data_IF_759875184758
#
_entry.id   IF_759875184758
#
_cell.length_a   1.000
_cell.length_b   1.000
_cell.length_c   1.000
_cell.angle_alpha   90.00
_cell.angle_beta   90.00
_cell.angle_gamma   90.00
#
_symmetry.space_group_name_H-M   'P 1'
#
loop_
_entity.id
_entity.type
_entity.pdbx_description
1 polymer ?
#
# COMPACT_ATOMS: atom_id res chain seq x y z
N UNK A 1 -4.31 11.19 -41.08
CA UNK A 1 -4.08 11.93 -40.36
C UNK A 1 -2.23 12.15 -40.20
N UNK A 2 -2.20 13.61 -40.17
CA UNK A 2 -0.81 13.64 -40.57
C UNK A 2 0.40 13.80 -39.24
N UNK A 3 1.19 12.60 -39.57
CA UNK A 3 2.60 12.38 -38.35
C UNK A 3 3.39 13.34 -38.32
N UNK A 4 3.65 14.14 -39.11
CA UNK A 4 4.57 15.45 -38.79
C UNK A 4 3.51 16.32 -37.55
N UNK A 5 2.28 16.73 -37.28
CA UNK A 5 1.70 17.51 -36.37
C UNK A 5 1.62 16.87 -35.46
N UNK A 6 1.86 15.47 -35.24
CA UNK A 6 1.70 14.50 -34.02
C UNK A 6 3.19 14.73 -33.56
N UNK A 7 4.08 14.21 -34.18
CA UNK A 7 5.74 14.15 -33.78
C UNK A 7 6.12 15.76 -33.58
N UNK A 8 5.35 16.87 -34.00
CA UNK A 8 5.70 18.27 -33.06
C UNK A 8 5.25 18.50 -31.24
N UNK A 9 3.80 17.98 -31.74
CA UNK A 9 3.17 18.16 -30.75
C UNK A 9 3.78 17.26 -29.70
N UNK A 10 3.97 16.05 -29.35
CA UNK A 10 4.29 14.99 -28.72
C UNK A 10 6.16 16.04 -27.99
N UNK A 11 6.63 16.46 -29.13
CA UNK A 11 8.25 17.29 -28.88
C UNK A 11 8.00 17.94 -28.27
N UNK A 12 7.32 18.90 -28.39
CA UNK A 12 6.59 19.85 -27.34
C UNK A 12 6.20 19.90 -25.71
N UNK A 13 5.09 19.07 -25.71
CA UNK A 13 5.08 17.94 -25.19
C UNK A 13 5.86 17.81 -23.50
N UNK A 14 6.92 17.04 -24.54
CA UNK A 14 8.14 16.60 -23.32
C UNK A 14 9.27 17.03 -23.37
N UNK A 15 9.25 18.83 -24.05
CA UNK A 15 9.69 20.03 -23.11
C UNK A 15 9.30 20.42 -21.72
N UNK A 16 8.07 20.51 -21.71
CA UNK A 16 7.95 21.19 -20.00
C UNK A 16 7.36 19.81 -18.98
N UNK A 17 8.98 19.40 -18.16
CA UNK A 17 8.31 18.78 -17.16
C UNK A 17 8.89 19.69 -15.63
N UNK A 18 7.26 19.60 -15.00
CA UNK A 18 7.23 20.40 -13.74
C UNK A 18 6.34 19.42 -12.68
N UNK A 19 6.71 19.55 -12.02
CA UNK A 19 5.14 18.96 -10.52
C UNK A 19 5.46 19.98 -9.61
N UNK A 20 3.78 20.53 -9.06
CA UNK A 20 3.48 21.24 -8.72
C UNK A 20 2.88 20.93 -7.15
N UNK A 21 2.56 21.25 -6.23
CA UNK A 21 1.80 20.81 -5.16
C UNK A 21 0.50 21.85 -5.34
N UNK A 22 -0.82 20.96 -5.10
CA UNK A 22 -2.31 21.68 -4.75
C UNK A 22 -2.54 21.28 -3.40
N UNK A 23 -2.23 20.86 -2.89
CA UNK A 23 -3.00 20.51 -1.21
C UNK A 23 -4.23 19.82 -1.73
N UNK A 24 -4.63 18.97 -1.60
CA UNK A 24 -5.87 18.42 -2.20
C UNK A 24 -6.33 17.49 -0.83
N UNK A 25 -7.51 16.91 -1.17
CA UNK A 25 -8.32 16.16 -0.31
C UNK A 25 -8.37 14.49 -0.39
N UNK A 26 -8.45 13.75 1.01
CA UNK A 26 -8.06 12.55 1.01
C UNK A 26 -8.87 11.85 0.02
N UNK A 27 -8.19 11.28 -0.84
CA UNK A 27 -8.65 10.42 -1.69
C UNK A 27 -10.00 9.43 -1.51
N UNK A 28 -10.30 9.03 -2.74
CA UNK A 28 -11.74 8.37 -2.53
C UNK A 28 -11.97 7.17 -4.12
N UNK A 29 -12.25 6.07 -3.87
CA UNK A 29 -12.60 5.45 -4.86
C UNK A 29 -13.27 6.16 -5.71
N UNK A 30 -13.46 5.96 -7.32
CA UNK A 30 -13.87 6.57 -8.50
C UNK A 30 -13.82 7.96 -8.48
N UNK A 31 -13.05 9.19 -7.72
CA UNK A 31 -12.29 10.17 -7.92
C UNK A 31 -11.63 9.89 -9.56
N UNK A 32 -11.88 11.29 -10.42
CA UNK A 32 -10.99 11.27 -11.53
C UNK A 32 -9.87 12.52 -10.78
N UNK A 33 -8.83 12.69 -10.74
CA UNK A 33 -8.45 13.73 -10.20
C UNK A 33 -7.16 14.43 -11.13
N UNK A 34 -6.61 15.15 -11.21
CA UNK A 34 -5.80 16.51 -11.78
C UNK A 34 -4.41 16.10 -10.61
N UNK A 35 -3.15 15.31 -12.10
CA UNK A 35 -1.81 15.83 -10.94
C UNK A 35 -1.31 16.94 -11.21
N UNK A 36 -0.66 17.21 -10.10
CA UNK A 36 0.20 18.88 -10.13
C UNK A 36 1.46 18.73 -11.03
N UNK A 37 1.20 18.17 -12.63
CA UNK A 37 2.04 18.39 -13.50
C UNK A 37 1.68 19.04 -14.86
N UNK A 38 3.04 19.99 -15.31
CA UNK A 38 2.94 20.27 -16.43
C UNK A 38 3.99 19.45 -17.70
N UNK A 39 3.13 18.74 -18.68
CA UNK A 39 2.18 18.92 -19.03
C UNK A 39 0.86 18.51 -17.95
N UNK A 40 -0.39 18.78 -18.05
CA UNK A 40 -1.20 18.16 -17.27
C UNK A 40 -1.28 16.71 -17.04
N UNK A 41 -2.07 16.07 -16.40
CA UNK A 41 -1.64 14.89 -16.03
C UNK A 41 -2.85 14.53 -15.24
N UNK A 42 -3.51 13.41 -15.39
CA UNK A 42 -5.13 13.15 -14.55
C UNK A 42 -4.81 10.94 -14.59
N UNK A 43 -5.37 11.06 -13.19
CA UNK A 43 -5.62 9.75 -13.13
C UNK A 43 -7.02 9.28 -12.28
N UNK A 44 -7.57 8.39 -12.55
CA UNK A 44 -8.92 7.83 -11.92
C UNK A 44 -8.38 6.93 -10.50
N UNK A 45 -9.15 6.87 -9.99
CA UNK A 45 -8.85 6.21 -8.33
C UNK A 45 -9.81 5.26 -9.01
N UNK A 46 -9.34 3.98 -9.10
CA UNK A 46 -9.90 2.34 -9.79
C UNK A 46 -10.42 1.49 -8.68
N UNK A 47 -8.80 1.69 -7.47
CA UNK A 47 -9.11 0.58 -6.13
C UNK A 47 -8.46 0.98 -4.80
N UNK A 48 -8.82 0.65 -3.32
CA UNK A 48 -8.37 0.78 -2.79
C UNK A 48 -7.68 -0.31 -2.59
N UNK A 49 -6.58 -0.61 -2.63
CA UNK A 49 -5.96 -2.43 -2.45
C UNK A 49 -5.74 -2.31 -0.70
N UNK A 50 -4.73 -1.54 -0.05
CA UNK A 50 -4.40 -1.88 1.02
C UNK A 50 -4.60 -0.39 1.86
N UNK A 51 -4.75 -0.14 3.05
CA UNK A 51 -4.41 1.19 4.02
C UNK A 51 -3.34 1.80 3.56
N UNK A 52 -4.01 3.33 2.74
CA UNK A 52 -2.99 4.36 2.10
C UNK A 52 -2.76 3.85 0.53
N UNK A 53 -2.64 3.19 0.13
CA UNK A 53 -2.14 2.68 -1.15
C UNK A 53 -2.96 2.12 -2.50
N UNK A 54 -3.29 3.42 -3.39
CA UNK A 54 -4.38 2.91 -4.36
C UNK A 54 -4.19 3.05 -5.79
N UNK A 55 -4.99 1.84 -6.46
CA UNK A 55 -4.71 1.32 -8.02
C UNK A 55 -5.33 2.82 -8.85
N UNK A 56 -4.46 3.54 -9.69
CA UNK A 56 -5.18 4.43 -10.69
C UNK A 56 -4.81 4.01 -11.98
N UNK A 57 -5.55 4.36 -12.60
CA UNK A 57 -5.38 4.00 -13.92
C UNK A 57 -4.96 5.88 -14.67
N UNK A 58 -4.14 6.08 -15.54
CA UNK A 58 -3.64 6.99 -16.21
C UNK A 58 -4.46 7.52 -17.15
N UNK A 59 -5.28 8.58 -17.13
CA UNK A 59 -5.96 9.55 -18.54
C UNK A 59 -5.56 10.56 -19.04
N UNK A 60 -5.36 10.82 -20.33
CA UNK A 60 -5.36 12.32 -21.26
C UNK A 60 -5.80 12.92 -21.90
N UNK A 61 -5.87 13.73 -21.88
CA UNK A 61 -6.45 15.08 -22.84
C UNK A 61 -6.16 14.88 -24.21
N UNK A 62 -4.79 14.28 -24.78
CA UNK A 62 -4.38 13.46 -25.89
C UNK A 62 -5.06 12.39 -26.22
N UNK A 63 -6.72 12.25 -26.55
CA UNK A 63 -7.03 10.78 -27.18
C UNK A 63 -6.51 10.72 -28.57
N UNK A 64 -5.97 11.36 -29.54
CA UNK A 64 -5.66 11.16 -30.69
C UNK A 64 -4.42 10.71 -30.37
N UNK A 65 -3.51 10.73 -29.28
CA UNK A 65 -2.11 9.53 -29.15
C UNK A 65 -2.50 8.37 -28.62
N UNK A 66 -3.96 8.29 -27.97
CA UNK A 66 -3.84 6.34 -27.83
C UNK A 66 -4.77 5.91 -28.97
N UNK A 67 -4.29 4.10 -29.10
CA UNK A 67 -4.90 3.47 -29.99
C UNK A 67 -6.40 3.33 -29.87
N UNK A 68 -7.03 3.92 -31.03
CA UNK A 68 -8.38 3.59 -30.79
C UNK A 68 -9.40 2.85 -30.58
N UNK A 69 -9.07 1.57 -30.31
CA UNK A 69 -9.84 0.83 -30.40
C UNK A 69 -10.69 0.52 -29.28
N UNK A 70 -11.83 0.62 -28.99
CA UNK A 70 -12.53 0.72 -27.93
C UNK A 70 -12.23 1.49 -26.07
N UNK A 71 -11.36 2.86 -26.55
CA UNK A 71 -10.41 3.11 -25.43
C UNK A 71 -12.11 4.12 -24.43
N UNK A 72 -11.53 3.75 -23.99
CA UNK A 72 -12.81 4.74 -22.19
C UNK A 72 -12.53 5.82 -22.46
N UNK A 73 -13.59 6.98 -22.45
CA UNK A 73 -13.82 8.60 -22.73
C UNK A 73 -14.69 8.83 -21.63
N UNK A 74 -14.09 9.88 -20.91
CA UNK A 74 -15.05 10.71 -19.75
C UNK A 74 -15.50 11.82 -20.72
N UNK A 75 -16.21 12.40 -21.22
CA UNK A 75 -16.74 13.64 -21.00
C UNK A 75 -17.51 13.61 -19.46
N UNK A 76 -16.80 15.21 -19.33
CA UNK A 76 -17.83 15.98 -18.42
C UNK A 76 -18.62 16.85 -18.54
N UNK A 77 -20.00 17.17 -18.27
CA UNK A 77 -21.06 17.96 -18.75
C UNK A 77 -20.44 19.65 -18.30
N UNK A 78 -19.81 20.03 -17.16
CA UNK A 78 -19.57 21.11 -16.73
C UNK A 78 -18.10 21.92 -17.08
N UNK A 79 -17.14 20.85 -17.61
CA UNK A 79 -15.76 21.13 -17.59
C UNK A 79 -15.56 21.01 -19.26
N UNK A 80 -15.72 21.28 -20.14
CA UNK A 80 -15.02 21.32 -21.64
C UNK A 80 -13.88 20.32 -21.65
N UNK A 81 -13.52 19.30 -21.23
CA UNK A 81 -12.27 18.29 -20.84
C UNK A 81 -12.69 17.24 -21.57
N UNK A 82 -12.38 16.23 -22.31
CA UNK A 82 -12.57 14.86 -22.55
C UNK A 82 -11.15 14.01 -22.11
N UNK A 83 -11.41 12.96 -21.02
CA UNK A 83 -10.27 12.27 -20.86
C UNK A 83 -10.46 10.48 -21.29
N UNK A 84 -9.25 10.14 -22.07
CA UNK A 84 -9.08 8.77 -22.57
C UNK A 84 -8.11 8.01 -21.58
N UNK A 85 -8.84 6.97 -21.54
CA UNK A 85 -7.64 6.30 -20.80
C UNK A 85 -6.41 5.59 -21.30
N UNK A 86 -5.42 5.24 -20.38
CA UNK A 86 -4.17 5.12 -20.88
C UNK A 86 -3.87 3.59 -20.67
N UNK A 87 -3.42 2.70 -21.70
CA UNK A 87 -3.48 1.24 -20.97
C UNK A 87 -2.43 0.97 -20.58
N UNK A 88 -2.09 1.46 -19.35
CA UNK A 88 -1.35 0.83 -17.80
C UNK A 88 -2.30 1.73 -16.71
N UNK A 89 -1.77 0.98 -15.68
CA UNK A 89 -2.19 1.46 -14.36
C UNK A 89 -0.88 1.60 -13.71
N UNK A 90 -0.73 2.10 -12.02
CA UNK A 90 0.04 2.70 -11.34
C UNK A 90 -0.50 2.46 -10.31
N UNK A 91 0.16 2.43 -9.10
CA UNK A 91 -0.20 2.75 -7.64
C UNK A 91 0.51 3.60 -7.10
N UNK A 92 -0.60 4.59 -6.23
CA UNK A 92 -0.33 6.09 -5.58
C UNK A 92 -0.81 6.11 -3.81
N UNK A 93 -0.17 6.36 -3.64
CA UNK A 93 0.36 6.28 -2.40
C UNK A 93 -0.90 7.15 -1.92
N UNK A 94 -2.01 7.68 -0.55
CA UNK A 94 -2.20 8.42 0.11
C UNK A 94 -1.90 9.77 0.20
N UNK A 95 -0.94 9.53 0.49
CA UNK A 95 0.41 10.97 0.80
C UNK A 95 0.81 12.06 -0.95
N UNK A 96 0.44 11.01 -2.10
CA UNK A 96 0.91 11.80 -3.32
C UNK A 96 -0.41 12.29 -3.45
N UNK A 97 -1.70 11.57 -3.35
CA UNK A 97 -3.12 12.11 -4.00
C UNK A 97 -3.09 13.36 -3.43
N UNK A 98 -2.56 13.05 -1.56
CA UNK A 98 -3.29 14.31 -0.89
C UNK A 98 -2.63 15.51 -1.23
N UNK A 99 -0.84 15.29 -1.94
CA UNK A 99 0.11 16.32 -1.83
C UNK A 99 -0.22 17.00 -2.96
N UNK A 100 -0.45 15.95 -4.29
CA UNK A 100 -0.06 16.57 -5.71
C UNK A 100 -1.10 16.14 -6.48
N UNK A 101 -2.28 16.22 -6.21
CA UNK A 101 -3.38 16.03 -7.02
C UNK A 101 -4.74 16.74 -6.48
N UNK A 102 -5.52 16.82 -7.12
CA UNK A 102 -7.11 17.91 -6.84
C UNK A 102 -8.18 16.82 -7.62
N UNK A 103 -9.15 17.01 -7.00
CA UNK A 103 -10.38 16.25 -7.56
C UNK A 103 -10.87 17.34 -8.94
N UNK A 104 -11.67 16.42 -10.00
CA UNK A 104 -12.57 17.09 -10.52
C UNK A 104 -13.67 16.84 -11.44
N UNK A 105 -13.63 15.58 -11.09
CA UNK A 105 -14.71 14.61 -11.43
C UNK A 105 -14.90 13.19 -10.23
N UNK A 106 -15.95 12.59 -10.33
CA UNK A 106 -16.29 11.46 -10.02
C UNK A 106 -17.22 10.70 -10.76
N UNK A 107 -16.89 9.28 -11.30
CA UNK A 107 -17.19 8.12 -12.24
C UNK A 107 -18.31 7.61 -11.46
N UNK A 108 -18.74 6.37 -12.51
CA UNK A 108 -19.96 5.35 -12.00
C UNK A 108 -18.55 4.17 -12.05
N UNK A 109 -19.28 3.03 -11.62
CA UNK A 109 -18.36 1.70 -11.06
C UNK A 109 -18.48 1.14 -12.51
N UNK A 110 -19.71 1.31 -13.13
CA UNK A 110 -19.53 0.69 -14.71
C UNK A 110 -18.23 1.27 -15.73
N UNK A 111 -17.82 2.41 -15.62
CA UNK A 111 -16.82 2.97 -15.88
C UNK A 111 -15.64 2.67 -15.31
N UNK A 112 -15.61 2.46 -14.44
CA UNK A 112 -14.05 2.10 -13.83
C UNK A 112 -14.14 0.58 -14.54
N UNK A 113 -14.71 -0.48 -14.52
CA UNK A 113 -15.10 -2.05 -15.26
C UNK A 113 -14.31 -1.94 -16.23
N UNK A 114 -15.28 -0.97 -17.37
CA UNK A 114 -14.78 -0.54 -18.96
C UNK A 114 -13.29 -0.26 -18.75
N UNK A 115 -12.71 0.72 -18.08
CA UNK A 115 -11.39 0.92 -18.14
C UNK A 115 -10.26 -0.35 -17.38
N UNK A 116 -10.77 -1.21 -15.91
CA UNK A 116 -9.61 -2.02 -15.98
C UNK A 116 -9.75 -3.10 -17.13
N UNK A 117 -11.28 -3.45 -18.03
CA UNK A 117 -11.03 -4.52 -18.70
C UNK A 117 -9.83 -3.87 -20.08
N UNK A 118 -9.78 -2.87 -20.43
CA UNK A 118 -9.54 -1.88 -21.47
C UNK A 118 -7.30 -2.57 -21.07
N UNK A 119 -7.44 -1.51 -19.90
CA UNK A 119 -5.79 -2.09 -19.32
C UNK A 119 -5.60 -3.50 -19.47
N UNK A 120 -6.61 -3.94 -19.15
CA UNK A 120 -5.97 -5.38 -18.82
C UNK A 120 -5.94 -6.17 -20.46
N UNK A 121 -6.66 -6.11 -21.13
CA UNK A 121 -6.62 -5.94 -22.37
C UNK A 121 -5.81 -5.75 -23.56
N UNK A 122 -5.81 -4.65 -23.50
CA UNK A 122 -5.06 -3.88 -24.61
C UNK A 122 -3.12 -3.87 -24.47
N UNK A 123 -3.14 -4.45 -25.62
CA UNK A 123 -1.32 -4.49 -25.47
C UNK A 123 -0.56 -2.98 -26.13
N UNK A 124 0.06 -2.41 -25.23
CA UNK A 124 1.00 -1.33 -25.77
C UNK A 124 1.60 -1.19 -27.18
N UNK A 125 1.76 -0.67 -28.15
CA UNK A 125 2.30 -1.03 -29.18
C UNK A 125 4.04 -0.68 -28.79
N UNK A 126 4.97 -1.43 -29.31
CA UNK A 126 5.86 -1.80 -29.14
C UNK A 126 6.79 -0.52 -30.01
N UNK A 127 6.30 0.08 -31.09
CA UNK A 127 6.82 1.13 -32.04
C UNK A 127 5.91 2.44 -32.30
N UNK A 128 6.29 3.50 -32.54
CA UNK A 128 5.68 4.75 -33.71
C UNK A 128 5.27 5.11 -32.46
N UNK A 129 4.55 6.48 -32.90
CA UNK A 129 3.91 7.70 -32.14
C UNK A 129 3.28 7.33 -31.04
N UNK A 130 2.48 6.15 -30.79
CA UNK A 130 1.41 6.11 -29.74
C UNK A 130 2.12 5.26 -28.29
N UNK A 131 3.33 4.10 -28.95
CA UNK A 131 4.11 3.75 -27.83
C UNK A 131 5.52 4.98 -27.32
N UNK A 132 5.35 5.63 -28.06
CA UNK A 132 6.20 6.79 -27.51
C UNK A 132 5.86 7.45 -26.28
N UNK A 133 4.43 7.97 -26.96
CA UNK A 133 3.86 8.85 -25.95
C UNK A 133 3.17 8.12 -24.80
N UNK A 134 2.67 6.87 -24.69
CA UNK A 134 2.62 6.40 -23.65
C UNK A 134 3.66 5.77 -22.27
N UNK A 135 5.00 5.05 -23.21
CA UNK A 135 6.10 5.00 -22.60
C UNK A 135 6.56 6.74 -22.18
N UNK A 136 6.12 7.44 -22.89
CA UNK A 136 6.61 8.95 -21.83
C UNK A 136 5.82 9.07 -20.80
N UNK A 137 4.37 9.22 -20.53
CA UNK A 137 3.73 9.10 -19.51
C UNK A 137 3.85 8.27 -18.66
N UNK A 138 4.86 6.65 -18.92
CA UNK A 138 4.59 5.89 -17.90
C UNK A 138 6.07 6.32 -17.34
N UNK A 139 6.79 7.35 -18.08
CA UNK A 139 8.30 7.77 -17.44
C UNK A 139 7.97 8.79 -16.29
N UNK A 140 6.96 9.18 -16.74
CA UNK A 140 6.47 10.99 -15.79
C UNK A 140 5.73 10.48 -14.38
N UNK A 141 5.43 9.13 -14.72
CA UNK A 141 4.44 8.44 -12.86
C UNK A 141 5.44 7.27 -12.37
N UNK A 142 6.91 6.85 -13.50
CA UNK A 142 7.80 6.00 -12.86
C UNK A 142 7.82 6.19 -11.46
N UNK A 143 8.57 7.57 -10.93
CA UNK A 143 9.22 7.85 -9.61
C UNK A 143 8.25 7.79 -8.66
N UNK A 144 6.68 8.58 -9.08
CA UNK A 144 5.93 8.79 -7.96
C UNK A 144 5.47 6.75 -7.70
N UNK A 145 5.16 6.18 -8.94
CA UNK A 145 4.69 4.51 -9.03
C UNK A 145 5.81 3.71 -8.00
N UNK A 146 6.93 3.94 -8.20
CA UNK A 146 7.54 3.38 -7.47
C UNK A 146 7.97 3.75 -5.76
N UNK A 147 8.17 5.02 -5.89
CA UNK A 147 7.74 5.84 -4.03
C UNK A 147 6.73 4.72 -3.58
N UNK A 148 5.89 4.76 -4.52
CA UNK A 148 4.28 4.40 -3.54
C UNK A 148 4.54 3.30 -3.15
N UNK A 149 4.93 2.03 -3.62
CA UNK A 149 5.25 0.74 -4.07
C UNK A 149 6.12 0.70 -2.79
N UNK A 150 7.54 1.46 -2.79
CA UNK A 150 8.24 1.30 -1.86
C UNK A 150 7.77 1.61 -0.25
N UNK A 151 7.32 2.86 -0.60
CA UNK A 151 6.77 3.15 1.02
C UNK A 151 5.56 1.95 1.49
N UNK A 152 4.91 1.72 0.63
CA UNK A 152 3.82 0.78 0.92
C UNK A 152 5.03 -1.00 1.39
N UNK A 153 5.50 -1.51 0.57
CA UNK A 153 6.41 -2.46 1.02
C UNK A 153 7.14 -2.12 1.97
N UNK A 154 7.59 -0.87 2.58
CA UNK A 154 8.38 -0.55 4.00
C UNK A 154 6.94 -0.54 4.70
N UNK A 155 5.78 0.18 4.95
CA UNK A 155 4.63 0.07 5.30
C UNK A 155 4.39 -1.31 6.04
N UNK A 156 4.48 -2.47 5.23
CA UNK A 156 4.07 -3.93 5.05
C UNK A 156 5.44 -4.66 6.19
N UNK A 157 6.60 -4.12 6.17
CA UNK A 157 7.23 -4.60 6.76
C UNK A 157 7.58 -4.09 8.22
N UNK A 158 7.08 -2.60 8.29
CA UNK A 158 7.21 -1.97 9.14
C UNK A 158 6.33 -2.45 10.40
N UNK A 159 5.34 -2.90 9.79
CA UNK A 159 3.68 -3.63 10.81
C UNK A 159 4.23 -5.03 10.80
N UNK A 160 4.68 -5.30 12.22
CA UNK A 160 4.68 -6.01 12.64
C UNK A 160 3.03 -7.05 12.48
N UNK A 161 3.39 -8.42 12.11
CA UNK A 161 2.21 -9.27 12.10
C UNK A 161 1.59 -8.96 13.54
N UNK A 162 0.56 -8.04 13.58
CA UNK A 162 -0.09 -8.38 15.25
C UNK A 162 -0.90 -9.19 15.43
N UNK A 163 -0.30 -10.09 16.16
CA UNK A 163 -1.29 -11.62 16.59
C UNK A 163 -1.92 -10.98 18.16
N UNK A 164 -3.16 -10.59 17.52
CA UNK A 164 -4.06 -10.26 19.02
C UNK A 164 -4.48 -11.76 18.70
N UNK A 165 -3.81 -11.64 20.24
CA UNK A 165 -4.17 -12.66 21.28
C UNK A 165 -5.98 -12.83 21.92
N UNK A 166 -6.60 -13.90 21.46
CA UNK A 166 -7.85 -14.17 21.38
C UNK A 166 -8.50 -13.66 23.07
N UNK A 167 -9.68 -13.41 23.29
CA UNK A 167 -10.06 -13.27 24.99
C UNK A 167 -10.27 -14.32 26.03
N UNK A 168 -10.96 -15.24 25.37
CA UNK A 168 -10.28 -16.61 26.20
C UNK A 168 -9.00 -17.09 26.66
N UNK A 169 -7.92 -16.47 25.84
CA UNK A 169 -6.44 -17.06 25.95
C UNK A 169 -5.89 -15.74 26.80
N UNK A 170 -6.39 -14.83 26.82
CA UNK A 170 -6.33 -13.65 27.91
C UNK A 170 -6.72 -13.67 29.12
N UNK A 171 -7.84 -14.31 29.57
CA UNK A 171 -8.03 -14.71 30.38
C UNK A 171 -7.69 -15.86 30.97
N UNK A 172 -7.49 -16.91 30.52
CA UNK A 172 -6.36 -18.23 30.95
C UNK A 172 -5.40 -17.74 31.47
N UNK A 173 -4.56 -16.88 30.64
CA UNK A 173 -3.47 -15.80 31.23
C UNK A 173 -3.70 -15.54 33.22
N UNK A 174 -5.22 -14.41 32.77
CA UNK A 174 -4.41 -13.83 34.17
C UNK A 174 -5.39 -14.56 34.78
N UNK A 175 -5.99 -15.87 34.74
CA UNK A 175 -6.10 -16.59 36.03
C UNK A 175 -4.71 -17.50 36.40
N UNK A 176 -4.01 -17.94 35.27
CA UNK A 176 -2.57 -18.96 35.45
C UNK A 176 -1.65 -18.38 36.10
N UNK A 177 -1.33 -16.63 35.91
CA UNK A 177 -0.44 -16.10 36.20
C UNK A 177 -0.50 -14.96 37.28
N UNK A 178 -1.55 -15.37 37.88
CA UNK A 178 -1.99 -13.87 38.97
C UNK A 178 -1.00 -13.73 40.05
N UNK A 179 -0.23 -14.63 40.40
CA UNK A 179 0.51 -14.57 41.48
C UNK A 179 1.82 -13.75 41.16
N UNK A 180 2.20 -13.40 39.54
CA UNK A 180 3.08 -12.68 38.88
C UNK A 180 2.98 -11.36 39.08
N UNK A 181 1.79 -10.63 39.35
CA UNK A 181 1.06 -9.52 39.60
C UNK A 181 1.89 -8.30 40.77
N UNK A 182 2.52 -9.39 41.77
CA UNK A 182 3.47 -8.60 42.81
C UNK A 182 4.76 -8.57 43.02
N UNK A 183 5.66 -9.04 41.54
CA UNK A 183 6.95 -9.14 41.44
C UNK A 183 7.46 -8.10 40.44
N UNK A 184 8.88 -7.78 40.51
CA UNK A 184 9.78 -6.86 39.97
C UNK A 184 9.43 -6.53 38.77
N UNK A 185 9.67 -5.56 37.76
CA UNK A 185 8.98 -5.80 36.81
C UNK A 185 10.58 -5.53 35.34
N UNK A 186 10.62 -7.05 35.00
CA UNK A 186 11.77 -7.27 33.93
C UNK A 186 10.66 -6.87 32.47
N UNK A 187 11.49 -5.86 32.13
CA UNK A 187 10.90 -5.53 30.76
C UNK A 187 11.28 -6.18 29.37
N UNK A 188 12.40 -6.70 29.72
CA UNK A 188 13.55 -7.58 28.77
C UNK A 188 13.64 -8.89 28.73
N UNK A 189 13.18 -9.68 28.03
CA UNK A 189 13.09 -10.86 27.96
C UNK A 189 14.17 -11.81 27.33
N UNK A 190 14.23 -13.32 27.61
CA UNK A 190 15.28 -13.51 26.78
C UNK A 190 14.89 -15.40 26.79
N UNK A 191 14.47 -15.89 25.57
CA UNK A 191 14.08 -16.63 25.26
C UNK A 191 14.77 -17.97 24.70
N UNK A 192 14.63 -19.06 24.55
CA UNK A 192 15.80 -19.87 23.90
C UNK A 192 16.36 -19.60 22.08
N UNK A 193 15.33 -18.77 21.48
CA UNK A 193 15.67 -18.47 20.04
C UNK A 193 14.79 -17.26 19.86
N UNK A 194 14.52 -16.26 20.59
CA UNK A 194 14.10 -15.35 20.86
C UNK A 194 14.38 -13.90 21.53
N UNK A 195 14.47 -13.01 21.51
CA UNK A 195 14.63 -12.12 21.92
C UNK A 195 13.57 -11.30 22.35
N UNK A 196 12.43 -11.03 23.65
CA UNK A 196 11.56 -10.01 24.14
C UNK A 196 11.35 -8.49 24.76
N UNK A 197 10.47 -7.74 24.14
CA UNK A 197 10.55 -6.91 24.75
C UNK A 197 9.04 -6.47 25.35
N UNK A 198 8.73 -6.11 26.37
CA UNK A 198 7.50 -6.02 27.00
C UNK A 198 7.42 -4.16 26.79
N UNK A 199 5.75 -3.76 25.84
CA UNK A 199 5.99 -2.22 25.73
C UNK A 199 4.20 -2.22 25.99
N UNK A 200 4.14 -0.55 26.27
CA UNK A 200 2.75 -0.35 26.29
C UNK A 200 2.26 0.24 25.70
N UNK A 201 1.02 0.06 24.87
CA UNK A 201 0.06 1.08 24.04
C UNK A 201 -1.48 1.51 24.49
N UNK A 202 -1.64 2.37 24.68
CA UNK A 202 -3.19 2.92 25.66
C UNK A 202 -3.19 1.97 27.00
N UNK A 203 -1.84 2.02 27.49
CA UNK A 203 -2.26 0.93 29.00
C UNK A 203 -2.26 -0.28 28.85
N UNK A 204 -2.50 -0.96 27.75
CA UNK A 204 -2.54 -2.25 27.25
C UNK A 204 -0.92 -2.78 26.96
N UNK A 205 -0.70 -3.95 27.38
CA UNK A 205 1.09 -4.46 27.03
C UNK A 205 1.22 -5.29 26.20
N UNK A 206 1.68 -5.49 25.22
CA UNK A 206 2.18 -5.95 24.02
C UNK A 206 3.64 -6.42 24.27
N UNK A 207 3.80 -7.52 23.48
CA UNK A 207 5.14 -8.56 23.69
C UNK A 207 6.07 -8.14 22.16
N UNK A 208 6.68 -7.73 21.85
CA UNK A 208 8.10 -7.97 20.72
C UNK A 208 8.41 -8.32 20.75
N UNK A 209 8.37 -9.25 19.65
CA UNK A 209 9.26 -10.83 20.00
C UNK A 209 10.69 -10.82 18.92
N UNK A 210 11.30 -10.50 19.32
CA UNK A 210 12.75 -10.17 17.96
C UNK A 210 13.33 -11.66 17.74
N UNK A 211 13.12 -12.32 16.39
CA UNK A 211 13.52 -13.42 16.34
C UNK A 211 15.04 -13.32 15.80
N UNK A 212 15.56 -14.80 15.13
CA UNK A 212 16.53 -14.87 14.34
C UNK A 212 16.49 -14.34 12.85
N UNK A 213 17.41 -14.40 12.09
CA UNK A 213 17.20 -13.65 10.66
C UNK A 213 16.92 -15.16 10.09
N UNK A 214 17.58 -15.93 10.05
CA UNK A 214 17.44 -17.41 9.53
C UNK A 214 16.06 -17.78 9.71
N UNK A 215 15.17 -17.30 11.01
CA UNK A 215 13.70 -17.57 10.52
C UNK A 215 12.54 -16.94 9.25
N UNK A 216 13.31 -15.80 8.75
CA UNK A 216 12.81 -15.18 8.39
C UNK A 216 12.49 -15.89 6.64
N UNK A 217 11.20 -16.12 6.03
CA UNK A 217 10.73 -17.03 5.06
C UNK A 217 10.34 -18.32 5.36
N UNK A 218 10.65 -18.85 6.86
CA UNK A 218 9.98 -20.04 7.15
C UNK A 218 8.62 -19.72 8.17
N UNK A 219 7.90 -21.08 7.84
CA UNK A 219 6.78 -21.17 8.37
C UNK A 219 7.40 -21.69 9.94
N UNK A 220 6.76 -20.59 11.05
CA UNK A 220 7.39 -20.81 12.27
C UNK A 220 5.99 -21.00 12.96
N UNK A 221 6.14 -21.31 14.41
CA UNK A 221 4.83 -21.69 15.45
C UNK A 221 5.00 -21.18 16.46
N UNK A 222 4.73 -20.20 17.24
CA UNK A 222 4.93 -19.74 18.57
C UNK A 222 4.03 -20.62 19.78
N UNK A 223 4.54 -21.03 20.28
CA UNK A 223 3.60 -21.43 21.31
C UNK A 223 4.10 -21.31 22.98
N UNK A 224 2.95 -20.77 23.61
CA UNK A 224 2.73 -20.75 25.16
C UNK A 224 1.96 -21.61 26.01
N UNK A 225 3.42 -22.59 26.76
CA UNK A 225 3.12 -24.05 26.93
C UNK A 225 2.25 -24.96 26.21
N UNK A 226 1.02 -25.14 26.11
CA UNK A 226 0.21 -26.18 25.00
C UNK A 226 -0.17 -25.77 23.96
N UNK A 227 -0.26 -23.96 23.83
CA UNK A 227 -1.26 -23.36 23.37
C UNK A 227 -0.62 -22.80 21.86
N UNK A 228 -1.05 -22.83 20.86
CA UNK A 228 -0.34 -22.63 19.73
C UNK A 228 -0.87 -20.98 19.43
N UNK A 229 -0.35 -19.91 20.02
CA UNK A 229 -0.21 -18.43 19.44
C UNK A 229 -0.76 -17.93 18.01
N UNK A 230 0.40 -18.71 17.30
CA UNK A 230 0.39 -18.18 15.99
C UNK A 230 0.89 -19.45 15.05
N UNK A 231 0.42 -19.52 14.01
CA UNK A 231 1.72 -20.34 12.78
C UNK A 231 1.34 -20.11 11.71
N UNK A 232 2.46 -19.71 10.83
CA UNK A 232 2.76 -19.21 9.44
C UNK A 232 4.10 -19.01 9.29
N UNK A 233 3.82 -18.36 8.08
CA UNK A 233 4.91 -17.50 7.55
C UNK A 233 5.47 -16.81 8.11
N UNK A 234 6.54 -16.28 8.76
CA UNK A 234 7.25 -14.87 8.91
C UNK A 234 7.87 -14.28 7.56
N UNK A 235 8.00 -12.84 7.43
CA UNK A 235 8.86 -12.39 6.47
C UNK A 235 9.78 -11.07 7.03
N UNK A 236 9.43 -10.98 8.51
CA UNK A 236 10.43 -9.79 9.39
C UNK A 236 10.95 -11.14 10.70
N UNK A 237 11.99 -9.96 11.09
CA UNK A 237 12.77 -10.34 11.80
C UNK A 237 11.83 -10.00 13.44
N UNK A 238 10.53 -9.60 13.37
CA UNK A 238 9.84 -9.39 14.52
C UNK A 238 8.70 -9.49 14.56
N UNK A 239 7.96 -10.00 15.56
CA UNK A 239 6.64 -10.07 15.92
C UNK A 239 6.23 -9.57 17.05
N UNK A 240 4.47 -9.37 17.01
CA UNK A 240 3.73 -8.59 17.96
C UNK A 240 2.62 -9.24 18.33
N UNK A 241 2.69 -9.87 19.82
CA UNK A 241 1.06 -10.46 20.28
C UNK A 241 0.85 -9.37 21.23
N UNK A 242 0.02 -9.10 20.79
CA UNK A 242 -1.28 -7.96 21.58
C UNK A 242 -2.34 -8.81 22.83
N UNK A 243 -2.85 -7.62 22.87
CA UNK A 243 -3.85 -8.38 24.25
C UNK A 243 -2.74 -9.38 25.28
N UNK A 244 -2.09 -9.17 25.82
CA UNK A 244 -1.60 -9.48 26.76
C UNK A 244 -1.76 -9.41 28.35
N UNK A 245 -2.75 -10.39 29.71
CA UNK A 245 -2.52 -9.66 30.60
C UNK A 245 -1.06 -8.37 31.01
N UNK A 246 -2.27 -7.73 31.71
CA UNK A 246 -0.76 -6.50 32.62
C UNK A 246 -0.26 -7.50 33.75
N UNK A 247 0.81 -7.92 33.75
CA UNK A 247 1.69 -8.34 34.79
C UNK A 247 2.58 -7.33 35.83
N UNK A 248 2.81 -7.87 36.83
CA UNK A 248 3.93 -6.97 37.31
C UNK A 248 5.20 -7.55 36.98
N UNK A 249 5.27 -8.94 36.43
CA UNK A 249 6.14 -9.34 36.22
C UNK A 249 6.36 -10.66 34.78
N UNK A 250 6.88 -10.82 33.47
CA UNK A 250 6.55 -11.11 32.38
C UNK A 250 8.04 -12.24 32.20
N UNK A 251 8.84 -12.66 33.29
CA UNK A 251 10.37 -13.49 33.05
C UNK A 251 9.47 -14.93 33.22
N UNK A 252 8.68 -15.05 32.89
CA UNK A 252 7.32 -16.82 32.60
C UNK A 252 7.51 -17.08 31.29
N UNK A 253 7.85 -15.98 30.50
CA UNK A 253 7.94 -16.08 28.97
C UNK A 253 8.91 -16.72 28.86
N UNK A 254 10.12 -16.57 29.30
CA UNK A 254 11.86 -17.38 28.79
C UNK A 254 11.35 -18.35 29.05
N UNK A 255 10.66 -18.84 29.96
CA UNK A 255 10.89 -20.35 30.08
C UNK A 255 9.68 -21.39 29.18
N UNK A 256 8.42 -20.93 29.16
CA UNK A 256 7.26 -21.16 28.78
C UNK A 256 6.58 -20.89 27.22
N UNK A 257 7.21 -19.62 26.33
CA UNK A 257 6.97 -19.07 24.81
C UNK A 257 8.66 -20.05 24.72
N UNK A 258 8.06 -20.56 23.55
CA UNK A 258 8.22 -21.59 22.80
C UNK A 258 8.29 -20.77 21.03
N UNK A 259 9.18 -21.01 20.73
CA UNK A 259 9.32 -20.46 19.05
C UNK A 259 10.12 -21.66 17.94
N UNK A 260 8.83 -22.08 17.48
CA UNK A 260 9.86 -23.33 16.87
C UNK A 260 9.51 -23.32 15.09
N UNK A 261 10.35 -23.46 14.21
CA UNK A 261 9.89 -23.50 12.71
C UNK A 261 9.79 -24.99 12.55
#
# INVERSE_FOLDING_TARGET
MDFKYLNRLLKDYKKMKKFFIYKGTAPAVREIREMGAVPPLYVLIAEETYSNLFKCIPLTELGILVPYEAVPIFNFKDIPLSLCCLPFWIYLSKEILIKFSRVIAKTNEESISRCLEFVSKVKIPEKGIFAEYINFEMERLRDLNTYSMLSFVEEIEREPIQIVVEDELKEFYKREYTYLLAASPKKVLKGKNWYGIIKEKEGNPYLVLYLPADFIGKEIKVILKDKVLYKGKIFLDKLILENIPKLSDYSFLEEELDVQI
#
